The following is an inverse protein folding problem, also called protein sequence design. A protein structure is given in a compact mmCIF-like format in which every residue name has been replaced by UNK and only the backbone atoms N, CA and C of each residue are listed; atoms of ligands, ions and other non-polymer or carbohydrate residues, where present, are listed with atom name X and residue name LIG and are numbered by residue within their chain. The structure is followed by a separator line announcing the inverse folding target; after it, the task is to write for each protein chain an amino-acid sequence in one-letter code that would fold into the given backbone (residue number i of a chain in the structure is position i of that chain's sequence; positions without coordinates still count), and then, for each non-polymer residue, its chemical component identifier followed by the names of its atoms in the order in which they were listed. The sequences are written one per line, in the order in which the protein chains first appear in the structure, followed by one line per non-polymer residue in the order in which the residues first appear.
data_IF_119202499538
#
_entry.id   IF_119202499538
#
_cell.length_a   1.000
_cell.length_b   1.000
_cell.length_c   1.000
_cell.angle_alpha   90.00
_cell.angle_beta   90.00
_cell.angle_gamma   90.00
#
_symmetry.space_group_name_H-M   'P 1'
#
loop_
_entity.id
_entity.type
_entity.pdbx_description
1 polymer ?
#
# COMPACT_ATOMS: atom_id res chain seq x y z
N UNK A 1 -1.93 34.20 15.42
CA UNK A 1 -0.64 34.30 14.31
C UNK A 1 -1.37 34.10 12.69
N UNK A 2 -0.73 34.72 11.77
CA UNK A 2 -1.42 35.10 10.80
C UNK A 2 -0.74 34.15 10.20
N UNK A 3 -1.37 33.18 9.44
CA UNK A 3 -1.42 31.95 8.54
C UNK A 3 -0.60 32.73 7.38
N UNK A 4 1.09 32.73 7.24
CA UNK A 4 1.98 33.23 6.02
C UNK A 4 1.14 31.94 4.77
N UNK A 5 0.73 32.66 4.00
CA UNK A 5 0.33 31.76 2.54
C UNK A 5 0.90 31.80 1.76
N UNK A 6 1.73 30.88 1.35
CA UNK A 6 3.30 31.07 0.35
C UNK A 6 2.87 30.50 -1.03
N UNK A 7 1.61 29.80 -1.14
CA UNK A 7 1.12 29.48 -2.63
C UNK A 7 -0.53 30.44 -2.92
N UNK A 8 -1.21 29.65 -3.74
CA UNK A 8 -3.19 29.99 -3.76
C UNK A 8 -3.82 29.48 -2.65
N UNK A 9 -4.80 29.99 -2.17
CA UNK A 9 -5.48 29.44 -1.28
C UNK A 9 -6.20 27.83 -1.90
N UNK A 10 -5.59 27.26 -3.35
CA UNK A 10 -6.14 26.39 -3.76
C UNK A 10 -5.06 25.38 -3.48
N UNK A 11 -3.82 25.57 -3.33
CA UNK A 11 -2.74 24.96 -3.53
C UNK A 11 -2.39 24.44 -1.66
N UNK A 12 -2.55 25.76 -1.38
CA UNK A 12 -2.35 25.79 0.13
C UNK A 12 -3.48 24.81 1.18
N UNK A 13 -4.69 24.53 0.54
CA UNK A 13 -5.64 24.01 1.18
C UNK A 13 -5.12 22.03 0.51
N UNK A 14 -4.67 22.58 -1.01
CA UNK A 14 -3.98 20.87 -1.51
C UNK A 14 -2.97 20.62 -0.60
N UNK A 15 -1.75 21.08 -0.10
CA UNK A 15 -1.02 20.93 0.60
C UNK A 15 -1.05 20.26 2.12
N UNK A 16 -2.18 20.85 2.87
CA UNK A 16 -2.74 20.40 3.82
C UNK A 16 -3.25 18.87 3.76
N UNK A 17 -4.43 18.90 2.80
CA UNK A 17 -5.12 18.12 2.40
C UNK A 17 -3.95 16.29 1.89
N UNK A 18 -3.28 16.41 1.21
CA UNK A 18 -2.22 15.89 0.39
C UNK A 18 -1.28 15.32 1.62
N UNK A 19 -0.72 16.73 2.12
CA UNK A 19 0.82 16.45 2.99
C UNK A 19 1.15 16.79 4.43
N UNK A 20 0.48 17.80 4.51
CA UNK A 20 0.42 17.92 6.05
C UNK A 20 -0.14 17.84 7.01
N UNK A 21 -1.46 17.06 6.76
CA UNK A 21 -2.43 16.74 7.64
C UNK A 21 -3.35 15.28 6.34
N UNK A 22 -2.19 14.28 6.21
CA UNK A 22 -2.88 13.01 5.46
C UNK A 22 -4.01 12.51 5.76
N UNK A 23 -4.60 12.52 7.08
CA UNK A 23 -5.74 12.25 7.72
C UNK A 23 -7.07 12.90 7.30
N UNK A 24 -6.96 13.72 6.60
CA UNK A 24 -8.13 14.31 6.05
C UNK A 24 -9.12 14.18 5.79
N UNK A 25 -8.59 12.93 4.54
CA UNK A 25 -9.39 12.24 3.55
C UNK A 25 -10.08 13.04 2.82
N UNK A 26 -9.28 13.96 2.07
CA UNK A 26 -9.82 15.59 1.55
C UNK A 26 -8.98 14.89 0.46
N UNK A 27 -8.28 14.08 -0.33
CA UNK A 27 -6.95 13.64 -1.03
C UNK A 27 -8.09 13.97 -2.17
N UNK A 28 -9.35 13.21 -2.61
CA UNK A 28 -10.15 13.28 -3.68
C UNK A 28 -10.12 15.02 -4.28
N UNK A 29 -10.73 15.55 -3.40
CA UNK A 29 -11.02 17.07 -3.37
C UNK A 29 -10.05 17.69 -3.56
N UNK A 30 -8.54 17.74 -2.66
CA UNK A 30 -7.24 18.39 -3.11
C UNK A 30 -7.08 17.97 -4.64
N UNK A 31 -6.62 16.94 -5.09
CA UNK A 31 -6.58 16.76 -6.41
C UNK A 31 -7.57 17.55 -7.51
N UNK A 32 -8.63 17.53 -7.26
CA UNK A 32 -10.02 17.82 -8.55
C UNK A 32 -9.38 19.40 -7.94
N UNK A 33 -8.84 20.17 -6.78
CA UNK A 33 -9.03 21.49 -6.62
C UNK A 33 -7.24 21.98 -7.46
N UNK A 34 -6.35 20.79 -7.40
CA UNK A 34 -5.35 21.12 -8.16
C UNK A 34 -5.57 21.21 -9.45
N UNK A 35 -6.44 20.26 -10.23
CA UNK A 35 -6.62 20.57 -11.91
C UNK A 35 -7.20 21.59 -12.06
N UNK A 36 -8.10 22.08 -11.47
CA UNK A 36 -8.84 23.41 -11.62
C UNK A 36 -8.01 24.66 -11.60
N UNK A 37 -6.97 24.73 -10.43
CA UNK A 37 -5.87 25.65 -10.52
C UNK A 37 -4.69 25.54 -11.54
N UNK A 38 -4.60 24.46 -11.63
CA UNK A 38 -3.82 23.94 -12.84
C UNK A 38 -4.12 24.53 -14.13
N UNK A 39 -5.65 24.44 -14.52
CA UNK A 39 -5.75 24.77 -16.02
C UNK A 39 -5.90 26.26 -15.75
N UNK A 40 -6.11 27.01 -14.43
CA UNK A 40 -6.15 28.51 -14.65
C UNK A 40 -4.91 29.26 -14.68
N UNK A 41 -3.82 28.23 -14.88
CA UNK A 41 -2.57 28.79 -14.34
C UNK A 41 -1.40 29.27 -13.59
N UNK A 42 -2.11 28.20 -12.36
CA UNK A 42 -1.14 28.17 -11.18
C UNK A 42 -0.13 27.05 -11.27
N UNK A 43 1.42 27.56 -11.56
CA UNK A 43 2.55 26.77 -12.36
C UNK A 43 2.44 26.11 -10.61
N UNK A 44 2.18 26.18 -9.29
CA UNK A 44 2.92 25.33 -8.07
C UNK A 44 1.24 24.27 -8.29
N UNK A 45 0.16 24.31 -8.57
CA UNK A 45 -0.96 23.61 -9.00
C UNK A 45 -0.75 22.34 -9.85
N UNK A 46 -0.26 22.78 -10.83
CA UNK A 46 0.62 21.95 -12.22
C UNK A 46 1.62 21.07 -11.20
N UNK A 47 3.28 21.46 -10.48
CA UNK A 47 3.70 20.64 -9.85
C UNK A 47 3.18 19.79 -8.85
N UNK A 48 2.43 20.21 -7.79
CA UNK A 48 1.87 19.58 -6.77
C UNK A 48 0.92 18.41 -7.79
N UNK A 49 0.18 18.57 -8.50
CA UNK A 49 -0.77 17.84 -9.24
C UNK A 49 0.33 17.03 -10.18
N UNK A 50 1.32 17.31 -10.26
CA UNK A 50 2.31 16.17 -11.48
C UNK A 50 2.77 15.13 -10.47
N UNK A 51 3.04 15.67 -9.11
CA UNK A 51 3.60 14.73 -7.79
C UNK A 51 2.22 13.61 -7.28
N UNK A 52 0.91 13.75 -7.67
CA UNK A 52 -0.01 13.08 -7.16
C UNK A 52 0.20 11.97 -8.04
N UNK A 53 -0.15 12.02 -9.38
CA UNK A 53 0.14 11.65 -10.55
C UNK A 53 1.18 10.50 -10.96
N UNK A 54 2.61 10.96 -9.83
CA UNK A 54 3.95 10.26 -10.42
C UNK A 54 3.93 8.99 -9.29
N UNK A 55 3.05 9.04 -8.58
CA UNK A 55 2.54 7.16 -7.78
C UNK A 55 3.02 7.15 -6.09
N UNK A 56 3.29 6.35 -5.60
CA UNK A 56 3.63 6.26 -4.20
C UNK A 56 4.83 6.80 -3.55
N UNK A 57 5.73 6.69 -4.62
CA UNK A 57 7.19 7.58 -4.13
C UNK A 57 7.18 8.73 -3.81
N UNK A 58 5.94 9.63 -4.39
CA UNK A 58 6.05 11.35 -4.11
C UNK A 58 4.89 11.81 -3.33
N UNK A 59 3.76 10.86 -3.63
CA UNK A 59 2.53 10.99 -2.58
C UNK A 59 2.00 9.61 -1.78
N UNK A 60 1.09 10.01 -0.87
CA UNK A 60 0.79 8.84 -0.02
C UNK A 60 0.25 8.03 -0.52
N UNK A 61 0.10 6.91 -0.54
CA UNK A 61 -0.96 6.16 -1.25
C UNK A 61 -2.33 5.82 -0.72
N UNK A 62 -1.79 6.15 0.37
CA UNK A 62 -3.93 6.22 1.00
C UNK A 62 -4.51 7.00 0.53
N UNK A 63 -4.19 8.10 -0.48
CA UNK A 63 -4.80 8.81 -1.19
C UNK A 63 -5.67 8.42 -2.09
N UNK A 64 -5.35 7.15 -3.10
CA UNK A 64 -5.68 6.49 -4.01
C UNK A 64 -5.63 7.04 -4.93
N UNK A 65 -4.57 8.20 -5.22
CA UNK A 65 -4.55 8.76 -6.60
C UNK A 65 -4.56 8.07 -8.35
N UNK A 66 -4.76 8.35 -9.02
CA UNK A 66 -4.45 7.86 -10.36
C UNK A 66 -3.04 7.91 -10.78
N UNK A 67 -2.08 6.56 -11.07
CA UNK A 67 -0.65 7.03 -11.48
C UNK A 67 -0.66 7.37 -13.47
N UNK A 68 -0.06 8.64 -13.37
CA UNK A 68 0.00 8.59 -14.89
C UNK A 68 1.48 9.44 -15.26
N UNK A 69 2.52 8.39 -15.42
CA UNK A 69 3.56 9.34 -15.43
C UNK A 69 4.20 10.29 -17.09
N UNK A 70 3.02 9.87 -18.00
CA UNK A 70 3.17 11.06 -19.10
C UNK A 70 2.30 11.87 -18.65
N UNK A 71 1.20 12.51 -17.94
CA UNK A 71 0.99 13.42 -17.93
C UNK A 71 1.41 14.18 -16.68
N UNK A 72 2.16 13.46 -15.32
CA UNK A 72 3.07 14.30 -14.48
C UNK A 72 3.83 14.67 -14.90
N UNK A 73 4.86 14.02 -16.43
CA UNK A 73 5.95 14.81 -17.36
C UNK A 73 5.72 16.03 -17.54
N UNK A 74 4.34 15.83 -18.26
CA UNK A 74 3.47 17.08 -19.07
C UNK A 74 3.26 18.56 -18.17
N UNK A 75 2.86 17.76 -16.79
CA UNK A 75 2.80 19.14 -15.81
C UNK A 75 3.65 19.57 -15.02
N UNK A 76 5.04 18.41 -14.84
CA UNK A 76 6.09 19.32 -14.44
C UNK A 76 6.60 20.40 -15.33
N UNK A 77 6.83 20.14 -16.79
CA UNK A 77 6.88 20.90 -17.73
C UNK A 77 5.86 22.05 -17.83
N UNK A 78 4.92 22.20 -17.34
CA UNK A 78 3.92 22.90 -17.58
C UNK A 78 4.34 23.88 -16.74
N UNK A 79 4.54 23.84 -15.17
CA UNK A 79 4.34 24.14 -13.70
C UNK A 79 6.05 24.91 -14.01
N UNK A 80 6.76 24.85 -14.91
CA UNK A 80 7.70 25.73 -15.20
C UNK A 80 7.41 26.74 -15.90
N UNK A 81 6.34 26.88 -17.17
CA UNK A 81 5.86 27.64 -18.42
C UNK A 81 5.09 28.37 -17.68
N UNK A 82 4.40 28.37 -16.43
CA UNK A 82 3.18 28.76 -15.46
C UNK A 82 3.74 29.21 -14.07
N UNK A 83 5.17 29.77 -13.80
CA UNK A 83 6.42 30.69 -12.89
C UNK A 83 6.43 29.72 -11.82
N UNK A 84 6.54 28.45 -11.71
CA UNK A 84 6.54 27.73 -10.76
C UNK A 84 7.85 27.26 -10.03
N UNK A 85 8.42 28.06 -8.97
CA UNK A 85 9.87 28.17 -9.02
C UNK A 85 10.13 26.42 -8.02
N UNK A 86 8.84 26.31 -7.55
CA UNK A 86 9.35 24.75 -6.68
C UNK A 86 9.24 23.70 -8.65
N UNK A 87 8.32 24.30 -9.27
CA UNK A 87 8.17 23.55 -10.53
C UNK A 87 9.46 23.05 -11.28
N UNK A 88 10.25 24.62 -11.31
CA UNK A 88 11.52 24.24 -11.84
C UNK A 88 12.39 23.04 -11.13
N UNK A 89 13.03 23.67 -10.20
CA UNK A 89 13.54 22.56 -8.25
C UNK A 89 13.27 20.24 -9.17
N UNK A 90 11.83 20.99 -9.21
CA UNK A 90 11.01 19.30 -9.31
C UNK A 90 11.43 19.07 -10.45
N UNK A 91 11.32 20.08 -11.62
CA UNK A 91 11.64 19.14 -13.16
C UNK A 91 13.19 19.32 -13.12
N UNK A 92 13.89 20.02 -12.36
CA UNK A 92 15.71 19.83 -12.27
C UNK A 92 15.86 18.22 -11.79
N UNK A 93 15.21 17.96 -10.51
CA UNK A 93 15.36 16.55 -9.82
C UNK A 93 15.46 15.08 -10.62
N UNK A 94 13.79 15.52 -11.47
CA UNK A 94 13.39 14.82 -12.16
C UNK A 94 13.87 14.32 -13.30
N UNK A 95 14.72 15.47 -14.12
CA UNK A 95 15.23 15.17 -15.41
C UNK A 95 14.74 15.72 -16.06
N UNK A 96 13.16 16.20 -15.83
CA UNK A 96 12.56 17.18 -17.35
C UNK A 96 12.95 18.43 -17.33
N UNK A 97 13.95 18.77 -16.38
CA UNK A 97 13.98 20.47 -17.31
C UNK A 97 14.94 20.31 -18.46
N UNK A 98 14.57 20.31 -19.74
CA UNK A 98 15.41 20.05 -20.66
C UNK A 98 16.31 21.54 -20.68
N UNK A 99 17.24 22.04 -21.72
CA UNK A 99 17.79 22.82 -21.87
C UNK A 99 17.18 24.30 -22.69
N UNK A 100 16.33 23.71 -23.43
CA UNK A 100 15.22 24.55 -24.12
C UNK A 100 14.37 25.15 -23.21
N UNK A 101 13.39 24.02 -22.30
CA UNK A 101 12.94 24.75 -21.08
C UNK A 101 13.35 25.49 -20.30
N UNK A 102 14.63 25.32 -19.75
CA UNK A 102 15.24 25.82 -18.72
C UNK A 102 15.73 27.67 -19.30
N UNK A 103 16.36 27.32 -20.60
CA UNK A 103 16.26 28.60 -21.48
C UNK A 103 14.95 29.36 -21.63
N UNK A 104 13.90 28.96 -21.37
CA UNK A 104 12.82 29.45 -22.06
C UNK A 104 12.04 29.87 -21.16
N UNK A 105 12.46 29.33 -19.54
CA UNK A 105 11.86 29.55 -18.00
C UNK A 105 11.82 31.05 -17.62
N UNK A 106 10.37 31.15 -16.81
CA UNK A 106 10.35 33.07 -16.86
C UNK A 106 11.28 33.27 -15.68
N UNK A 107 12.74 32.68 -14.98
CA UNK A 107 13.58 32.87 -13.84
C UNK A 107 14.85 33.37 -15.07
N UNK A 108 15.67 33.81 -14.22
CA UNK A 108 16.93 34.52 -14.77
C UNK A 108 18.12 33.54 -14.93
N UNK A 109 18.00 32.41 -13.60
CA UNK A 109 18.57 31.49 -13.68
C UNK A 109 18.09 30.62 -12.10
N UNK A 110 18.69 29.26 -12.49
CA UNK A 110 18.26 28.40 -11.64
C UNK A 110 18.46 28.77 -9.82
N UNK A 111 19.25 29.84 -10.04
CA UNK A 111 19.21 29.95 -8.23
C UNK A 111 17.86 31.63 -8.23
N UNK A 112 17.90 31.90 -8.88
CA UNK A 112 16.88 32.64 -9.00
C UNK A 112 15.28 31.75 -8.40
N UNK A 113 15.37 30.85 -8.96
CA UNK A 113 14.18 29.85 -8.68
C UNK A 113 14.66 29.39 -7.38
N UNK A 114 15.58 29.05 -7.38
CA UNK A 114 16.17 28.37 -5.62
C UNK A 114 15.77 29.39 -4.43
N UNK A 115 16.03 30.09 -4.84
CA UNK A 115 16.13 31.20 -3.78
C UNK A 115 14.61 31.86 -3.49
N UNK A 116 13.55 31.71 -4.43
CA UNK A 116 11.96 31.67 -4.12
C UNK A 116 11.94 30.59 -3.44
N UNK A 117 12.06 29.34 -3.92
CA UNK A 117 12.08 28.28 -2.82
C UNK A 117 12.71 28.47 -1.60
N UNK A 118 13.72 29.12 -1.23
CA UNK A 118 14.64 28.86 0.21
C UNK A 118 13.97 29.96 0.65
N UNK A 119 13.49 30.82 0.63
CA UNK A 119 12.64 32.10 1.34
C UNK A 119 11.30 31.24 1.63
N UNK A 120 10.39 30.60 0.73
CA UNK A 120 9.36 30.00 1.35
C UNK A 120 9.40 29.12 2.47
N UNK A 121 10.77 27.94 2.60
CA UNK A 121 11.37 27.46 3.44
C UNK A 121 11.49 27.86 4.68
N UNK A 122 12.53 28.94 4.69
CA UNK A 122 12.74 29.83 5.75
C UNK A 122 11.63 30.48 6.40
N UNK A 123 10.66 30.85 5.61
CA UNK A 123 9.64 31.51 6.63
C UNK A 123 8.50 30.63 6.57
N UNK A 124 8.64 28.76 6.36
CA UNK A 124 7.99 27.65 7.43
C UNK A 124 7.28 26.91 6.96
N UNK A 125 7.57 26.79 5.08
CA UNK A 125 6.47 26.03 4.61
C UNK A 125 7.38 24.93 4.44
N UNK A 126 6.28 23.78 4.99
CA UNK A 126 7.30 22.29 4.42
C UNK A 126 7.61 21.32 3.86
N UNK A 127 6.99 21.61 2.73
CA UNK A 127 7.23 21.29 0.98
C UNK A 127 8.35 21.95 0.45
N UNK A 128 8.30 23.18 0.65
CA UNK A 128 9.86 23.81 0.09
C UNK A 128 10.32 23.64 1.19
N UNK A 129 10.83 23.41 2.13
CA UNK A 129 12.01 22.66 3.44
C UNK A 129 12.02 21.56 2.82
N UNK A 130 11.44 20.48 2.44
CA UNK A 130 11.40 19.11 1.68
C UNK A 130 12.32 19.23 0.47
N UNK A 131 12.07 19.74 -0.52
CA UNK A 131 12.49 20.79 -1.78
C UNK A 131 14.14 21.25 -1.45
N UNK A 132 14.17 21.96 -0.45
CA UNK A 132 15.89 21.94 -0.14
C UNK A 132 16.59 20.76 0.05
N UNK A 133 16.03 20.34 0.91
CA UNK A 133 16.41 18.88 1.58
C UNK A 133 16.97 17.98 0.56
N UNK A 134 16.19 17.93 -0.82
CA UNK A 134 16.29 17.21 -2.00
C UNK A 134 17.47 17.61 -2.36
N UNK A 135 17.48 19.02 -2.74
CA UNK A 135 18.66 19.73 -3.68
C UNK A 135 19.85 19.76 -2.56
N UNK A 136 19.73 19.61 -1.32
CA UNK A 136 20.96 19.52 -0.84
C UNK A 136 22.07 17.74 -0.76
N UNK A 137 20.60 16.66 -0.50
CA UNK A 137 20.81 15.88 -0.31
C UNK A 137 21.23 14.90 -1.76
N UNK A 138 20.87 15.77 -2.43
CA UNK A 138 20.62 14.93 -3.79
C UNK A 138 22.05 15.58 -4.81
N UNK A 139 22.55 16.75 -4.33
CA UNK A 139 23.46 17.49 -4.96
C UNK A 139 23.05 18.24 -6.04
N UNK A 140 21.54 19.24 -6.14
CA UNK A 140 21.46 19.57 -7.18
C UNK A 140 22.23 21.30 -7.11
N UNK A 141 22.53 21.20 -6.00
CA UNK A 141 23.47 22.52 -5.88
C UNK A 141 24.50 22.79 -6.71
N UNK A 142 24.88 21.97 -7.27
CA UNK A 142 26.21 22.11 -7.83
C UNK A 142 26.02 23.01 -9.38
N UNK A 143 24.84 21.97 -9.89
CA UNK A 143 23.91 22.80 -10.88
C UNK A 143 23.60 24.38 -10.80
N UNK A 144 22.55 24.05 -9.87
CA UNK A 144 22.14 25.39 -9.13
C UNK A 144 23.40 26.78 -9.09
N UNK A 145 24.37 26.40 -8.72
CA UNK A 145 25.66 27.47 -8.08
C UNK A 145 26.20 27.50 -9.43
N UNK A 146 26.48 26.74 -10.10
CA UNK A 146 26.75 26.46 -11.70
C UNK A 146 28.48 26.48 -11.18
N UNK A 147 28.41 25.43 -10.02
CA UNK A 147 29.99 25.14 -9.58
C UNK A 147 30.03 23.42 -10.21
N UNK A 148 31.37 23.46 -10.56
CA UNK A 148 32.06 22.34 -10.59
C UNK A 148 33.22 21.73 -9.83
N UNK A 149 34.03 20.29 -9.85
CA UNK A 149 35.63 20.25 -9.38
C UNK A 149 36.54 21.52 -9.62
N UNK A 150 36.43 21.94 -11.04
CA UNK A 150 37.18 23.28 -11.69
C UNK A 150 36.87 24.35 -11.07
N UNK A 151 36.11 24.92 -10.25
CA UNK A 151 35.31 25.86 -9.11
C UNK A 151 36.34 25.96 -8.39
N UNK A 152 37.46 24.59 -7.88
CA UNK A 152 37.75 24.80 -6.22
C UNK A 152 39.50 25.01 -6.51
N UNK A 153 40.25 25.08 -6.17
CA UNK A 153 41.37 25.19 -5.92
C UNK A 153 42.00 24.11 -5.82
N UNK A 154 41.63 22.97 -5.00
CA UNK A 154 42.18 21.32 -4.76
C UNK A 154 40.97 20.10 -4.99
N UNK A 155 41.16 19.00 -4.51
CA UNK A 155 40.29 18.02 -4.53
C UNK A 155 39.33 18.14 -3.13
N UNK A 156 40.48 18.19 -2.08
CA UNK A 156 39.95 18.66 -0.82
C UNK A 156 39.41 19.88 -0.73
N UNK A 157 39.46 20.70 -1.05
CA UNK A 157 38.26 22.17 -1.36
C UNK A 157 37.27 21.55 -1.51
N UNK A 158 37.15 20.96 -3.02
CA UNK A 158 35.70 20.44 -3.18
C UNK A 158 35.08 19.45 -2.41
N UNK A 159 35.75 18.79 -1.80
CA UNK A 159 35.21 17.67 -0.84
C UNK A 159 34.79 18.18 0.15
N UNK A 160 35.90 18.94 0.75
CA UNK A 160 35.27 19.66 2.20
C UNK A 160 33.72 20.53 1.74
N UNK A 161 33.48 21.35 0.84
CA UNK A 161 32.21 21.93 0.09
C UNK A 161 31.37 20.75 0.24
N UNK A 162 31.16 20.12 -0.63
CA UNK A 162 30.44 18.80 -1.06
C UNK A 162 29.85 18.60 -0.08
N UNK A 163 30.45 18.05 1.23
CA UNK A 163 30.19 17.58 2.65
C UNK A 163 29.43 18.52 3.26
N UNK A 164 29.98 20.04 3.45
CA UNK A 164 29.31 21.05 4.31
C UNK A 164 27.59 21.41 3.52
N UNK A 165 27.61 21.30 1.96
CA UNK A 165 26.47 21.72 1.29
C UNK A 165 25.71 20.10 1.69
N UNK A 166 26.06 19.05 1.24
CA UNK A 166 25.49 17.43 2.30
C UNK A 166 24.85 17.42 3.43
N UNK A 167 25.31 18.38 4.42
CA UNK A 167 25.10 18.40 5.69
C UNK A 167 24.01 19.28 5.99
N UNK A 168 23.79 19.71 5.01
CA UNK A 168 22.20 21.11 4.83
C UNK A 168 21.39 20.45 5.17
N UNK A 169 20.68 19.07 4.21
CA UNK A 169 19.66 18.48 4.15
C UNK A 169 18.89 18.11 5.29
N UNK A 170 19.86 17.81 6.47
CA UNK A 170 19.63 16.95 7.52
C UNK A 170 18.64 17.99 8.19
N UNK A 171 18.87 19.52 8.28
CA UNK A 171 18.20 20.46 9.12
C UNK A 171 16.96 20.47 8.24
N UNK A 172 16.90 20.73 7.05
CA UNK A 172 15.37 20.74 6.19
C UNK A 172 14.40 19.76 6.10
N UNK A 173 15.15 18.63 6.29
CA UNK A 173 14.21 17.43 6.31
C UNK A 173 13.70 17.54 7.72
N UNK A 174 14.34 17.29 8.86
CA UNK A 174 13.85 17.63 10.06
C UNK A 174 12.65 18.66 10.35
N UNK A 175 12.82 19.92 9.60
CA UNK A 175 11.57 20.97 9.37
C UNK A 175 10.33 20.25 9.15
N UNK A 176 10.65 19.90 7.35
CA UNK A 176 10.19 19.47 6.40
C UNK A 176 8.92 18.27 7.34
N UNK A 177 9.71 17.29 8.18
CA UNK A 177 9.45 16.02 8.93
C UNK A 177 8.66 16.62 9.97
N UNK A 178 8.89 17.19 10.39
CA UNK A 178 8.07 17.73 11.91
C UNK A 178 6.74 18.79 11.19
N UNK A 179 6.91 19.17 9.97
CA UNK A 179 5.69 19.96 9.17
C UNK A 179 4.34 19.35 8.43
N UNK A 180 4.94 17.98 8.83
CA UNK A 180 4.20 17.08 7.59
C UNK A 180 4.41 16.53 6.50
N UNK A 181 5.28 16.67 6.24
CA UNK A 181 6.04 15.91 4.80
C UNK A 181 6.82 14.56 5.18
N UNK A 182 5.91 13.89 5.63
CA UNK A 182 6.57 12.29 5.85
C UNK A 182 7.53 11.82 5.17
N UNK A 183 7.15 12.72 3.80
CA UNK A 183 8.86 12.06 3.27
C UNK A 183 10.06 12.46 3.07
N UNK A 184 10.04 13.25 4.15
CA UNK A 184 11.46 13.92 5.08
C UNK A 184 11.94 13.22 5.92
N UNK A 185 10.99 12.36 6.66
CA UNK A 185 11.37 11.50 7.36
C UNK A 185 11.81 10.26 6.54
N UNK A 186 11.30 9.54 5.99
CA UNK A 186 12.08 8.80 4.99
C UNK A 186 13.56 8.61 4.83
N UNK A 187 13.32 10.07 3.76
CA UNK A 187 14.94 10.50 3.57
C UNK A 187 15.70 10.79 4.43
N UNK A 188 15.44 11.14 5.51
CA UNK A 188 16.11 11.06 7.08
C UNK A 188 16.72 9.71 7.61
N UNK A 189 15.76 8.49 7.23
CA UNK A 189 16.38 7.53 7.78
C UNK A 189 17.18 7.00 6.82
N UNK A 190 16.99 7.20 5.26
CA UNK A 190 18.43 6.64 4.34
C UNK A 190 19.23 7.24 4.53
N UNK A 191 19.51 8.68 4.65
CA UNK A 191 20.18 9.60 5.26
C UNK A 191 21.09 8.86 6.44
N UNK A 192 20.45 8.97 7.47
CA UNK A 192 21.27 8.10 8.32
C UNK A 192 21.87 6.71 8.22
N UNK A 193 20.77 6.19 7.85
CA UNK A 193 21.34 4.28 7.66
C UNK A 193 22.18 4.20 7.16
N UNK A 194 22.45 5.11 5.51
CA UNK A 194 23.63 4.77 4.63
C UNK A 194 24.50 5.71 5.07
N UNK A 195 24.24 6.88 5.32
CA UNK A 195 25.11 7.81 5.33
C UNK A 195 25.20 8.11 3.74
N UNK A 196 26.46 8.94 3.40
CA UNK A 196 26.68 9.85 2.20
C UNK A 196 28.29 9.54 1.39
N UNK A 197 28.45 8.42 0.54
CA UNK A 197 29.34 7.43 0.14
C UNK A 197 30.81 8.95 0.22
N UNK A 198 32.08 8.54 0.91
CA UNK A 198 32.90 9.24 1.00
C UNK A 198 32.86 10.45 1.82
N UNK A 199 31.64 11.33 1.83
CA UNK A 199 31.21 12.02 2.78
C UNK A 199 30.62 12.17 3.47
N UNK A 200 29.59 11.68 4.12
CA UNK A 200 28.87 11.25 5.61
C UNK A 200 28.70 9.96 6.03
N UNK A 201 29.43 9.25 7.18
CA UNK A 201 29.73 7.84 7.97
C UNK A 201 27.56 7.87 8.12
N UNK A 202 27.39 6.58 8.25
CA UNK A 202 26.19 6.11 8.85
C UNK A 202 26.36 6.62 10.21
N UNK A 203 24.91 6.35 10.63
CA UNK A 203 24.86 6.76 12.00
C UNK A 203 23.22 6.02 11.92
N UNK A 204 23.62 4.66 12.21
CA UNK A 204 22.17 3.77 12.59
C UNK A 204 21.74 3.80 13.74
N UNK A 205 21.98 4.78 15.12
CA UNK A 205 21.00 4.90 16.25
C UNK A 205 20.50 6.45 16.14
N UNK A 206 20.60 7.42 15.18
CA UNK A 206 19.95 8.70 14.34
C UNK A 206 18.57 7.63 13.42
N UNK A 207 18.74 6.77 12.56
CA UNK A 207 17.75 5.90 11.59
C UNK A 207 16.86 5.20 12.66
N UNK A 208 17.23 4.57 13.45
CA UNK A 208 16.27 3.95 15.06
C UNK A 208 15.57 4.60 15.08
N UNK A 209 15.60 6.13 15.49
CA UNK A 209 14.34 7.21 15.94
C UNK A 209 13.12 7.30 15.19
N UNK A 210 13.68 7.23 14.04
CA UNK A 210 12.89 8.03 13.15
C UNK A 210 11.59 7.54 12.67
N UNK A 211 11.19 5.91 12.44
CA UNK A 211 10.19 5.58 12.61
C UNK A 211 9.01 6.10 13.68
N UNK A 212 9.74 6.26 15.02
CA UNK A 212 9.35 5.90 16.83
C UNK A 212 8.70 7.40 16.17
N UNK A 213 9.29 8.72 15.71
CA UNK A 213 9.14 10.03 16.18
C UNK A 213 7.93 10.27 14.74
N UNK A 214 8.25 9.57 13.42
CA UNK A 214 7.21 9.98 12.62
C UNK A 214 5.67 8.93 12.93
N UNK A 215 5.68 8.18 13.93
CA UNK A 215 4.76 7.30 14.25
C UNK A 215 4.15 7.90 15.25
N UNK A 216 4.71 8.61 16.35
CA UNK A 216 4.31 9.80 17.29
C UNK A 216 3.41 11.07 17.25
N UNK A 217 3.82 11.45 15.62
CA UNK A 217 3.78 12.76 14.77
C UNK A 217 2.25 12.57 14.01
N UNK A 218 2.10 11.11 13.92
CA UNK A 218 0.83 10.52 13.65
C UNK A 218 0.68 10.08 12.03
N UNK A 219 1.74 10.24 11.31
CA UNK A 219 2.14 9.45 9.81
C UNK A 219 1.61 8.04 10.11
N UNK A 220 0.64 7.86 9.26
CA UNK A 220 -0.22 6.30 8.96
C UNK A 220 1.31 5.31 8.47
N UNK A 221 2.23 5.98 7.33
CA UNK A 221 3.41 4.95 6.99
C UNK A 221 4.24 4.76 8.13
N UNK A 222 4.73 5.89 8.95
CA UNK A 222 5.66 5.59 9.73
C UNK A 222 4.52 4.95 11.34
N UNK A 223 3.39 4.88 11.99
CA UNK A 223 3.14 3.89 12.54
C UNK A 223 3.12 2.38 11.91
N UNK A 224 3.02 2.16 10.27
CA UNK A 224 2.84 0.92 10.30
C UNK A 224 4.14 0.49 10.40
N UNK A 225 5.51 1.16 9.89
CA UNK A 225 7.12 1.24 9.94
C UNK A 225 7.66 0.86 11.22
N UNK A 226 7.02 1.42 12.21
CA UNK A 226 7.46 1.45 13.51
C UNK A 226 6.90 0.27 14.41
N UNK A 227 5.61 -0.04 14.00
CA UNK A 227 5.23 -1.53 14.39
C UNK A 227 5.62 -3.02 13.45
N UNK A 228 6.22 -2.56 12.32
CA UNK A 228 7.09 -3.97 11.98
C UNK A 228 8.27 -3.32 12.26
N UNK A 229 8.98 -2.38 13.03
CA UNK A 229 10.30 -2.67 13.68
C UNK A 229 10.06 -3.29 14.91
N UNK A 230 8.75 -2.72 16.05
CA UNK A 230 8.68 -3.60 17.50
C UNK A 230 8.37 -5.08 16.70
N UNK A 231 7.56 -5.44 16.11
CA UNK A 231 7.55 -6.78 15.34
C UNK A 231 8.52 -7.75 15.47
N UNK A 232 9.58 -7.06 14.87
CA UNK A 232 11.07 -7.89 14.52
C UNK A 232 11.87 -7.76 15.72
N UNK A 233 11.38 -7.20 16.47
CA UNK A 233 12.01 -7.12 18.06
C UNK A 233 11.17 -7.73 19.09
N UNK A 234 10.10 -8.36 19.13
CA UNK A 234 9.34 -9.00 19.69
C UNK A 234 8.05 -8.42 20.22
N UNK A 235 8.35 -7.14 19.97
CA UNK A 235 7.47 -6.25 20.79
C UNK A 235 6.05 -6.28 20.29
N UNK A 236 5.52 -7.64 19.98
CA UNK A 236 3.99 -8.11 19.48
C UNK A 236 3.11 -7.30 20.03
N UNK A 237 2.57 -7.37 21.17
CA UNK A 237 1.92 -6.37 22.06
C UNK A 237 1.70 -4.69 21.56
N UNK A 238 3.06 -3.89 21.63
CA UNK A 238 3.16 -2.53 20.98
C UNK A 238 3.03 -2.74 19.86
N UNK A 239 3.20 -3.72 18.91
CA UNK A 239 3.05 -4.00 17.31
C UNK A 239 1.81 -3.94 16.88
N UNK A 240 1.02 -4.74 17.46
CA UNK A 240 -0.57 -4.71 17.40
C UNK A 240 -1.11 -3.13 17.52
N UNK A 241 -0.94 -2.97 18.59
CA UNK A 241 -1.35 -1.20 18.80
C UNK A 241 -1.16 -0.41 17.32
N UNK A 242 0.36 -0.04 17.20
CA UNK A 242 0.55 0.63 16.38
C UNK A 242 -0.06 0.24 14.96
N UNK A 243 -0.34 -1.15 14.55
CA UNK A 243 -0.46 -1.61 13.34
C UNK A 243 -2.29 -0.79 13.86
N UNK A 244 -2.74 -0.84 14.29
CA UNK A 244 -3.85 -0.55 14.82
C UNK A 244 -4.18 0.81 14.12
N UNK A 245 -3.06 1.50 15.06
CA UNK A 245 -3.34 3.16 14.54
C UNK A 245 -2.62 3.74 13.09
N UNK A 246 -1.89 3.12 12.50
CA UNK A 246 -1.72 2.54 11.49
C UNK A 246 -3.14 2.53 10.09
N UNK A 247 -3.37 1.76 10.53
CA UNK A 247 -5.22 1.13 9.94
C UNK A 247 -6.06 2.10 10.37
N UNK A 248 -6.47 2.57 11.32
CA UNK A 248 -7.57 3.57 11.45
C UNK A 248 -7.19 4.45 10.76
N UNK A 249 -5.77 5.01 10.66
CA UNK A 249 -4.92 5.80 9.84
C UNK A 249 -5.17 5.83 8.49
N UNK A 250 -5.72 4.59 7.76
CA UNK A 250 -5.57 4.46 6.44
C UNK A 250 -4.66 4.00 5.84
N UNK A 251 -3.85 3.27 6.92
CA UNK A 251 -2.45 3.11 5.52
C UNK A 251 -2.15 1.61 5.23
N UNK A 252 -2.47 1.26 4.36
CA UNK A 252 -2.80 -0.11 3.34
C UNK A 252 -1.97 -1.03 3.91
N UNK A 253 -2.27 -2.24 3.87
CA UNK A 253 -1.91 -3.13 4.65
C UNK A 253 -1.90 -3.76 6.05
N UNK A 254 -1.90 -2.59 7.00
CA UNK A 254 -1.89 -2.23 8.25
C UNK A 254 -3.21 -3.60 9.07
N UNK A 255 -4.50 -3.43 8.36
CA UNK A 255 -4.99 -4.07 8.89
C UNK A 255 -4.82 -5.73 8.45
N UNK A 256 -4.07 -5.90 7.13
CA UNK A 256 -4.14 -7.31 7.10
C UNK A 256 -3.21 -7.59 7.90
N UNK A 257 -2.02 -6.83 8.24
CA UNK A 257 -0.69 -7.53 9.43
C UNK A 257 -1.54 -7.42 10.82
N UNK A 258 -2.25 -6.69 10.94
CA UNK A 258 -3.02 -6.89 12.60
C UNK A 258 -3.57 -7.97 12.46
N UNK A 259 -4.53 -8.63 11.38
CA UNK A 259 -5.13 -9.69 11.20
C UNK A 259 -4.48 -10.75 11.23
N UNK A 260 -3.33 -11.05 10.42
CA UNK A 260 -2.39 -12.31 10.54
C UNK A 260 -2.25 -12.08 12.16
N UNK A 261 -1.58 -11.03 12.77
CA UNK A 261 -1.23 -11.17 14.51
C UNK A 261 -2.26 -11.92 15.09
N UNK A 262 -3.91 -11.17 14.65
CA UNK A 262 -4.80 -12.47 15.46
C UNK A 262 -4.73 -13.91 15.05
N UNK A 263 -4.65 -14.00 13.71
CA UNK A 263 -4.87 -15.14 13.47
C UNK A 263 -3.93 -16.36 13.55
N UNK A 264 -2.39 -15.85 13.93
CA UNK A 264 -1.68 -16.90 14.25
C UNK A 264 -1.60 -16.91 15.58
N UNK A 265 -2.08 -15.94 16.27
CA UNK A 265 -1.61 -15.50 17.64
C UNK A 265 -0.26 -15.75 18.44
N UNK A 266 -0.23 -15.89 19.86
CA UNK A 266 1.02 -15.52 21.08
C UNK A 266 0.31 -15.81 22.13
N UNK A 267 1.57 -15.46 23.02
CA UNK A 267 1.52 -15.24 24.52
C UNK A 267 0.51 -13.80 24.63
N UNK A 268 1.23 -12.89 23.95
CA UNK A 268 1.37 -11.19 23.95
C UNK A 268 -0.09 -10.93 23.38
N UNK A 269 -0.54 -11.65 21.81
CA UNK A 269 -1.76 -11.36 21.21
C UNK A 269 -2.12 -12.48 20.82
N UNK A 270 -3.29 -12.79 21.78
CA UNK A 270 -4.04 -14.12 21.50
C UNK A 270 -4.61 -14.35 20.02
N UNK A 271 -4.65 -15.55 19.78
CA UNK A 271 -5.34 -16.36 18.58
C UNK A 271 -6.99 -15.94 18.52
N UNK A 272 -7.50 -14.59 17.77
CA UNK A 272 -9.08 -14.65 17.25
C UNK A 272 -8.92 -14.63 15.88
N UNK A 273 -9.65 -15.14 15.32
CA UNK A 273 -9.99 -15.74 14.18
C UNK A 273 -10.99 -14.49 13.90
N UNK A 274 -12.21 -14.49 14.88
CA UNK A 274 -13.02 -13.34 14.33
C UNK A 274 -12.54 -11.90 14.18
N UNK A 275 -11.23 -11.79 15.11
CA UNK A 275 -10.63 -10.39 15.03
C UNK A 275 -10.19 -10.09 13.87
N UNK A 276 -9.58 -11.46 13.33
CA UNK A 276 -8.75 -12.29 12.44
C UNK A 276 -9.69 -11.71 11.25
N UNK A 277 -10.39 -11.91 11.18
CA UNK A 277 -11.65 -11.74 9.39
C UNK A 277 -12.39 -10.66 9.34
N UNK A 278 -12.66 -10.05 10.92
CA UNK A 278 -12.59 -8.43 11.00
C UNK A 278 -11.82 -7.46 10.41
N UNK A 279 -10.36 -7.86 10.82
CA UNK A 279 -9.46 -6.91 10.27
C UNK A 279 -8.98 -7.28 8.50
N UNK A 280 -9.23 -8.20 8.00
CA UNK A 280 -8.99 -8.72 6.71
C UNK A 280 -10.31 -7.76 5.97
N UNK A 281 -11.59 -8.10 6.53
CA UNK A 281 -12.80 -7.41 6.16
C UNK A 281 -12.71 -5.95 5.97
N UNK A 282 -12.11 -5.39 7.04
CA UNK A 282 -11.67 -3.78 6.80
C UNK A 282 -10.98 -3.59 5.65
N UNK A 283 -9.59 -4.24 5.65
CA UNK A 283 -8.78 -4.02 4.46
C UNK A 283 -8.88 -4.02 3.23
N UNK A 284 -10.24 -5.01 2.91
CA UNK A 284 -10.57 -5.32 1.82
C UNK A 284 -11.95 -3.94 1.32
N UNK A 285 -12.74 -3.34 2.19
CA UNK A 285 -13.27 -2.54 1.92
C UNK A 285 -12.61 -1.11 1.64
N UNK A 286 -11.57 -0.71 1.64
CA UNK A 286 -11.10 -0.03 1.49
C UNK A 286 -10.20 0.04 0.27
N UNK A 287 -9.42 -0.90 -0.13
CA UNK A 287 -8.63 -1.25 -1.33
C UNK A 287 -8.41 -2.91 -1.47
N UNK A 288 -8.66 -3.35 -2.39
CA UNK A 288 -7.82 -4.69 -2.93
C UNK A 288 -6.66 -4.76 -2.88
N UNK A 289 -6.23 -5.67 -1.22
CA UNK A 289 -5.15 -6.55 -1.16
C UNK A 289 -5.54 -8.09 -1.38
N UNK A 290 -4.88 -8.78 -2.27
CA UNK A 290 -4.57 -10.23 -2.56
C UNK A 290 -4.28 -11.21 -1.61
N UNK A 291 -3.69 -10.87 -0.40
CA UNK A 291 -3.54 -11.53 0.81
C UNK A 291 -4.71 -11.35 1.55
N UNK A 292 -5.37 -10.38 1.77
CA UNK A 292 -6.08 -10.10 2.76
C UNK A 292 -7.52 -11.29 2.17
N UNK A 293 -7.71 -11.06 0.75
CA UNK A 293 -8.73 -11.47 0.30
C UNK A 293 -8.80 -13.39 0.42
N UNK A 294 -7.17 -13.97 0.03
CA UNK A 294 -6.93 -15.11 0.21
C UNK A 294 -7.32 -15.58 1.75
N UNK A 295 -6.77 -14.69 3.06
CA UNK A 295 -6.27 -15.06 4.24
C UNK A 295 -8.13 -15.06 4.70
N UNK A 296 -8.90 -14.26 4.54
CA UNK A 296 -10.26 -14.42 4.60
C UNK A 296 -11.04 -15.54 4.07
N UNK A 297 -10.89 -15.67 2.99
CA UNK A 297 -11.56 -16.49 2.42
C UNK A 297 -11.41 -17.96 3.09
N UNK A 298 -10.01 -18.05 2.87
CA UNK A 298 -9.77 -19.22 4.10
C UNK A 298 -10.24 -19.56 5.10
N UNK A 299 -10.51 -18.17 5.84
CA UNK A 299 -11.14 -18.60 6.94
C UNK A 299 -12.44 -18.61 7.14
N UNK A 300 -13.37 -18.18 5.60
CA UNK A 300 -14.29 -18.35 5.63
C UNK A 300 -14.88 -19.75 5.04
N UNK A 301 -13.92 -20.13 4.46
CA UNK A 301 -14.12 -21.84 4.07
C UNK A 301 -13.44 -22.67 4.91
N UNK A 302 -12.84 -22.62 6.24
CA UNK A 302 -12.60 -23.46 7.52
C UNK A 302 -13.99 -23.21 8.57
N UNK A 303 -14.81 -22.05 7.93
CA UNK A 303 -16.09 -21.49 8.95
C UNK A 303 -15.86 -20.83 10.09
N UNK A 304 -14.85 -19.89 10.23
CA UNK A 304 -14.12 -19.19 11.29
C UNK A 304 -14.43 -17.41 10.67
N UNK A 305 -14.96 -17.26 9.87
CA UNK A 305 -15.71 -15.91 9.29
C UNK A 305 -17.29 -15.49 9.39
N UNK A 306 -18.05 -16.92 10.04
CA UNK A 306 -19.06 -16.45 10.46
C UNK A 306 -20.08 -15.17 10.41
N UNK A 307 -19.15 -13.85 11.06
CA UNK A 307 -19.69 -12.45 10.93
C UNK A 307 -18.88 -11.87 9.87
N UNK A 308 -18.90 -12.48 8.75
CA UNK A 308 -18.44 -11.90 7.34
C UNK A 308 -19.69 -11.86 6.47
N UNK A 309 -20.45 -11.17 5.59
CA UNK A 309 -20.82 -11.30 4.60
C UNK A 309 -20.39 -12.27 3.80
N UNK A 310 -21.13 -13.50 3.25
CA UNK A 310 -20.46 -14.33 2.35
C UNK A 310 -20.61 -14.26 1.22
N UNK A 311 -21.14 -13.15 0.28
CA UNK A 311 -21.29 -12.63 -0.79
C UNK A 311 -20.31 -11.23 -0.70
N UNK A 312 -19.85 -10.61 0.42
CA UNK A 312 -18.18 -10.08 0.16
C UNK A 312 -17.47 -10.89 -0.03
N UNK A 313 -17.23 -12.05 1.08
CA UNK A 313 -16.26 -13.13 1.04
C UNK A 313 -15.81 -13.60 -0.88
N UNK A 314 -17.17 -13.93 -1.05
CA UNK A 314 -17.36 -14.53 -2.71
C UNK A 314 -16.64 -13.13 -3.32
N UNK A 315 -17.06 -11.98 -3.69
CA UNK A 315 -16.58 -11.23 -4.35
C UNK A 315 -14.87 -11.23 -4.20
N UNK A 316 -14.65 -11.05 -3.21
CA UNK A 316 -13.31 -10.81 -3.06
C UNK A 316 -12.33 -12.20 -3.70
N UNK A 317 -12.96 -13.37 -3.18
CA UNK A 317 -12.46 -14.68 -3.71
C UNK A 317 -12.28 -14.37 -5.04
N UNK A 318 -13.04 -14.35 -5.77
CA UNK A 318 -13.33 -14.02 -6.87
C UNK A 318 -12.33 -13.26 -7.64
N UNK A 319 -12.29 -12.20 -6.82
CA UNK A 319 -11.34 -10.87 -7.47
C UNK A 319 -9.96 -11.59 -7.60
N UNK A 320 -9.53 -12.30 -5.91
CA UNK A 320 -7.92 -12.82 -6.11
C UNK A 320 -7.60 -13.62 -7.17
N UNK A 321 -8.78 -14.78 -7.62
CA UNK A 321 -8.68 -15.79 -8.68
C UNK A 321 -8.74 -14.86 -9.87
N UNK A 322 -9.28 -13.98 -9.98
CA UNK A 322 -9.56 -13.50 -11.22
C UNK A 322 -7.51 -12.65 -11.40
N UNK A 323 -6.84 -12.64 -10.72
CA UNK A 323 -5.85 -11.80 -10.48
C UNK A 323 -4.29 -13.33 -10.13
N UNK A 324 -4.73 -14.01 -10.09
CA UNK A 324 -3.95 -15.46 -10.35
C UNK A 324 -3.81 -16.12 -8.86
N UNK A 325 -4.66 -16.13 -7.78
CA UNK A 325 -4.48 -16.36 -6.39
C UNK A 325 -5.29 -17.69 -6.53
N UNK A 326 -4.56 -18.92 -6.34
CA UNK A 326 -5.29 -20.31 -6.56
C UNK A 326 -5.62 -20.57 -5.65
N UNK A 327 -5.38 -20.13 -4.27
CA UNK A 327 -5.54 -20.76 -3.26
C UNK A 327 -7.22 -20.45 -2.39
N UNK A 328 -7.95 -19.28 -3.11
CA UNK A 328 -8.98 -19.28 -2.97
C UNK A 328 -10.16 -20.31 -3.46
N UNK A 329 -9.64 -21.03 -4.93
CA UNK A 329 -10.44 -22.51 -5.64
C UNK A 329 -11.15 -23.04 -5.28
N UNK A 330 -10.68 -23.91 -3.54
CA UNK A 330 -11.57 -24.44 -3.58
C UNK A 330 -13.15 -24.31 -2.29
N UNK A 331 -12.63 -23.14 -2.07
CA UNK A 331 -13.70 -22.11 -1.86
C UNK A 331 -14.95 -21.97 -2.51
N UNK A 332 -14.53 -21.49 -4.01
CA UNK A 332 -15.27 -20.60 -5.30
C UNK A 332 -16.43 -22.15 -5.61
N UNK A 333 -15.24 -22.95 -5.79
CA UNK A 333 -15.94 -24.39 -6.01
C UNK A 333 -17.13 -25.03 -4.95
N UNK A 334 -17.18 -24.84 -3.61
CA UNK A 334 -17.85 -24.59 -2.57
C UNK A 334 -18.90 -23.60 -2.53
N UNK A 335 -18.86 -22.44 -3.19
CA UNK A 335 -19.65 -21.74 -3.07
C UNK A 335 -20.66 -21.33 -4.18
N UNK A 336 -20.00 -21.85 -5.37
CA UNK A 336 -20.68 -22.18 -6.37
C UNK A 336 -21.55 -23.59 -6.12
N UNK A 337 -21.33 -24.74 -5.87
CA UNK A 337 -21.96 -25.40 -5.30
C UNK A 337 -23.21 -25.73 -4.45
N UNK A 338 -23.18 -24.85 -3.53
CA UNK A 338 -23.81 -24.88 -2.16
C UNK A 338 -24.82 -23.27 -2.52
N UNK A 339 -24.19 -22.43 -3.35
CA UNK A 339 -25.27 -20.75 -3.24
C UNK A 339 -24.50 -20.12 -2.27
N UNK A 340 -23.49 -20.50 -1.77
CA UNK A 340 -23.21 -19.64 -0.66
C UNK A 340 -22.47 -17.97 -1.11
N UNK A 341 -22.62 -17.09 -1.02
CA UNK A 341 -22.49 -15.53 -1.15
C UNK A 341 -22.78 -15.36 -2.74
N UNK A 342 -23.33 -16.30 -3.63
CA UNK A 342 -23.61 -16.49 -4.59
C UNK A 342 -24.34 -17.28 -5.24
N UNK A 343 -25.18 -17.25 -6.82
CA UNK A 343 -26.42 -18.21 -7.14
C UNK A 343 -25.52 -19.81 -7.37
N UNK A 344 -26.76 -20.94 -7.05
CA UNK A 344 -25.73 -22.01 -7.59
C UNK A 344 -25.66 -22.47 -9.23
N UNK A 345 -24.49 -23.09 -9.23
CA UNK A 345 -24.03 -22.99 -10.22
C UNK A 345 -22.80 -24.51 -10.49
N UNK A 346 -23.55 -25.07 -11.06
CA UNK A 346 -23.09 -26.50 -10.77
C UNK A 346 -22.13 -26.62 -11.90
N UNK A 347 -21.78 -26.15 -13.14
CA UNK A 347 -21.19 -26.54 -13.93
C UNK A 347 -20.01 -25.58 -13.91
N UNK A 348 -20.10 -24.37 -13.31
CA UNK A 348 -18.58 -23.60 -13.08
C UNK A 348 -17.84 -24.22 -11.18
N UNK A 349 -18.62 -24.22 -11.00
CA UNK A 349 -18.60 -25.29 -9.84
C UNK A 349 -17.58 -27.04 -9.88
N UNK A 350 -17.69 -27.21 -11.41
CA UNK A 350 -17.41 -28.31 -11.60
C UNK A 350 -16.10 -28.37 -12.69
N UNK A 351 -15.86 -26.93 -13.55
CA UNK A 351 -14.78 -26.27 -14.19
C UNK A 351 -13.75 -26.07 -13.18
N UNK A 352 -13.99 -25.16 -11.94
CA UNK A 352 -13.30 -24.88 -11.22
C UNK A 352 -11.90 -26.23 -10.84
N UNK A 353 -13.41 -26.73 -10.19
CA UNK A 353 -12.63 -28.73 -9.42
C UNK A 353 -11.78 -28.69 -10.51
N UNK A 354 -11.86 -29.08 -11.90
CA UNK A 354 -11.39 -29.79 -12.36
C UNK A 354 -9.70 -28.91 -12.83
N UNK A 355 -9.56 -27.90 -12.38
CA UNK A 355 -8.30 -27.15 -12.00
C UNK A 355 -7.30 -27.46 -10.84
N UNK A 356 -8.33 -27.73 -9.82
CA UNK A 356 -8.02 -27.93 -8.48
C UNK A 356 -6.01 -29.05 -8.59
N UNK A 357 -5.66 -28.51 -7.69
CA UNK A 357 -4.40 -29.45 -7.64
C UNK A 357 -4.63 -30.70 -7.10
N UNK A 358 -3.33 -31.67 -7.02
CA UNK A 358 -4.28 -32.94 -6.36
C UNK A 358 -4.05 -32.84 -4.99
N UNK A 359 -3.66 -32.00 -3.95
CA UNK A 359 -3.51 -31.71 -2.84
C UNK A 359 -4.55 -30.86 -2.56
N UNK A 360 -4.89 -29.94 -3.19
CA UNK A 360 -6.36 -29.15 -2.77
C UNK A 360 -7.72 -30.07 -3.53
N UNK A 361 -7.58 -31.29 -3.97
CA UNK A 361 -8.79 -32.43 -4.48
C UNK A 361 -8.98 -33.55 -3.34
N UNK A 362 -7.51 -33.28 -2.78
CA UNK A 362 -7.76 -34.54 -1.51
C UNK A 362 -8.38 -33.78 0.02
N UNK A 363 -8.01 -32.38 0.11
CA UNK A 363 -8.88 -31.92 0.80
C UNK A 363 -10.15 -32.39 1.61
N UNK A 364 -10.02 -32.69 2.94
CA UNK A 364 -11.17 -33.67 3.33
C UNK A 364 -12.82 -33.07 3.20
N UNK A 365 -13.05 -31.25 2.67
CA UNK A 365 -13.82 -30.62 2.81
C UNK A 365 -14.38 -30.57 1.23
N UNK A 366 -13.36 -30.59 0.43
CA UNK A 366 -13.20 -30.66 -0.80
C UNK A 366 -13.72 -32.19 -1.36
N UNK A 367 -13.09 -33.35 -0.62
CA UNK A 367 -13.95 -35.14 -1.04
C UNK A 367 -15.17 -34.88 -0.62
N UNK A 368 -16.15 -34.25 0.34
CA UNK A 368 -16.83 -34.25 1.11
C UNK A 368 -17.81 -33.18 -0.53
N UNK A 369 -17.26 -32.31 -0.71
CA UNK A 369 -18.08 -31.27 -1.59
C UNK A 369 -18.30 -31.95 -3.14
N UNK A 370 -17.13 -32.44 -3.43
CA UNK A 370 -17.28 -33.55 -5.07
C UNK A 370 -18.15 -34.80 -4.37
N UNK A 371 -17.92 -34.97 -3.02
CA UNK A 371 -18.86 -36.46 -3.51
C UNK A 371 -20.49 -36.22 -3.22
N UNK A 372 -20.82 -34.93 -2.86
CA UNK A 372 -22.51 -34.44 -3.35
C UNK A 372 -22.68 -34.20 -4.64
N UNK A 373 -21.55 -33.66 -5.14
CA UNK A 373 -21.79 -33.42 -6.57
C UNK A 373 -21.99 -34.86 -7.53
N UNK A 374 -21.58 -36.11 -7.15
CA UNK A 374 -21.51 -37.17 -7.72
C UNK A 374 -22.69 -37.87 -7.49
N UNK A 375 -23.19 -37.38 -6.08
CA UNK A 375 -23.99 -38.31 -5.28
C UNK A 375 -25.58 -37.50 -5.87
N UNK A 376 -25.28 -36.71 -6.37
CA UNK A 376 -26.77 -35.80 -7.15
C UNK A 376 -26.95 -35.45 -8.30
N UNK A 377 -25.60 -35.46 -9.06
CA UNK A 377 -25.96 -35.44 -10.12
C UNK A 377 -25.63 -33.96 -10.87
N UNK A 378 -25.28 -32.64 -9.76
CA UNK A 378 -24.85 -31.35 -9.69
C UNK A 378 -23.64 -31.38 -10.72
N UNK A 379 -23.41 -31.13 -11.88
CA UNK A 379 -22.79 -30.54 -12.71
C UNK A 379 -21.73 -31.89 -13.27
N UNK A 380 -22.01 -32.84 -12.82
CA UNK A 380 -21.62 -34.66 -13.17
C UNK A 380 -22.95 -35.56 -13.17
N UNK A 381 -22.01 -36.41 -14.45
CA UNK A 381 -22.98 -37.75 -14.55
C UNK A 381 -23.57 -38.28 -12.65
N UNK A 382 -24.49 -38.73 -12.29
CA UNK A 382 -25.02 -39.44 -11.16
C UNK A 382 -24.15 -40.88 -10.99
N UNK A 383 -22.93 -40.55 -9.61
CA UNK A 383 -22.09 -41.76 -9.60
C UNK A 383 -22.52 -41.80 -8.48
N UNK A 384 -23.77 -42.89 -7.55
CA UNK A 384 -23.33 -43.23 -6.25
C UNK A 384 -22.13 -43.89 -5.59
N UNK A 385 -21.77 -44.77 -6.63
CA UNK A 385 -20.42 -45.50 -5.87
C UNK A 385 -19.14 -44.24 -5.65
N UNK A 386 -18.96 -43.61 -6.50
CA UNK A 386 -17.92 -42.57 -6.35
C UNK A 386 -17.93 -41.19 -5.60
N UNK A 387 -18.86 -41.41 -5.30
CA UNK A 387 -19.84 -40.43 -3.71
C UNK A 387 -19.71 -40.77 -2.69
N UNK A 388 -19.92 -41.90 -2.49
CA UNK A 388 -19.80 -42.62 -1.16
C UNK A 388 -18.35 -42.75 -0.67
N UNK A 389 -17.47 -43.37 -1.90
CA UNK A 389 -15.78 -43.60 -1.91
C UNK A 389 -15.27 -41.97 -1.33
N UNK A 390 -15.83 -40.64 -2.27
CA UNK A 390 -15.29 -39.82 -2.10
C UNK A 390 -15.90 -39.41 -0.04
N UNK A 391 -16.49 -40.11 0.32
CA UNK A 391 -17.28 -39.53 1.82
C UNK A 391 -16.30 -40.44 2.64
N UNK A 392 -16.08 -41.24 2.16
CA UNK A 392 -15.58 -41.97 3.00
C UNK A 392 -14.11 -42.21 3.02
N UNK A 393 -13.18 -41.04 1.87
CA UNK A 393 -12.13 -40.62 2.12
C UNK A 393 -12.42 -39.25 3.09
N UNK A 394 -13.02 -38.77 3.29
CA UNK A 394 -13.50 -37.64 3.95
C UNK A 394 -13.59 -38.02 5.84
N UNK A 395 -14.53 -39.18 5.76
CA UNK A 395 -14.85 -38.69 6.74
C UNK A 395 -14.27 -39.08 8.27
N UNK A 396 -13.08 -39.24 8.24
CA UNK A 396 -12.17 -39.46 9.69
C UNK A 396 -11.69 -37.66 9.73
N UNK A 397 -11.87 -37.09 9.04
CA UNK A 397 -11.35 -35.53 9.28
C UNK A 397 -12.68 -34.37 8.81
N UNK A 398 -13.89 -35.16 8.35
CA UNK A 398 -14.92 -33.89 7.88
C UNK A 398 -16.11 -34.80 8.47
N UNK A 399 -16.43 -33.89 9.77
CA UNK A 399 -17.77 -34.59 10.35
C UNK A 399 -19.04 -34.86 9.62
N UNK A 400 -19.08 -33.85 8.75
CA UNK A 400 -20.17 -33.81 7.76
C UNK A 400 -20.15 -34.74 6.82
N UNK A 401 -19.47 -35.84 6.13
CA UNK A 401 -19.24 -36.24 5.48
C UNK A 401 -19.83 -38.42 6.24
N UNK A 402 -19.29 -38.48 7.14
CA UNK A 402 -19.66 -39.07 8.12
C UNK A 402 -21.07 -39.30 8.54
N UNK A 403 -21.61 -38.01 8.44
CA UNK A 403 -22.82 -38.03 8.97
C UNK A 403 -23.87 -38.24 7.30
N UNK A 404 -23.03 -38.13 6.18
CA UNK A 404 -23.89 -38.26 4.96
C UNK A 404 -23.75 -39.35 4.59
N UNK A 405 -22.72 -40.02 4.90
CA UNK A 405 -22.58 -41.87 4.74
C UNK A 405 -23.85 -42.76 5.09
N UNK A 406 -24.40 -41.87 6.59
CA UNK A 406 -25.47 -43.09 7.12
C UNK A 406 -26.81 -42.92 6.14
N UNK A 407 -26.93 -41.97 5.01
CA UNK A 407 -27.62 -41.98 4.33
C UNK A 407 -27.56 -43.31 3.00
N UNK A 408 -26.37 -44.17 2.96
CA UNK A 408 -26.53 -44.85 1.62
C UNK A 408 -26.30 -46.28 2.61
N UNK A 409 -25.93 -47.56 1.91
CA UNK A 409 -25.69 -49.17 2.16
C UNK A 409 -25.62 -49.98 0.94
N UNK A 410 -24.85 -50.75 1.11
CA UNK A 410 -24.38 -51.79 0.41
C UNK A 410 -25.86 -52.79 -0.17
N UNK A 411 -26.24 -52.94 -1.04
CA UNK A 411 -27.03 -54.37 -1.64
C UNK A 411 -26.32 -55.75 -1.41
N UNK A 412 -27.47 -56.39 -1.31
CA UNK A 412 -26.43 -57.81 -1.23
C UNK A 412 -25.67 -58.13 -2.45
N UNK A 413 -26.26 -57.47 -3.69
CA UNK A 413 -24.93 -57.89 -4.66
C UNK A 413 -23.83 -56.26 -4.74
N UNK A 414 -23.55 -55.67 -3.51
CA UNK A 414 -22.26 -54.92 -3.35
C UNK A 414 -22.66 -53.63 -3.58
N UNK A 415 -23.96 -53.57 -4.76
CA UNK A 415 -23.89 -52.09 -5.13
C UNK A 415 -24.32 -51.29 -3.93
N UNK A 416 -23.86 -49.79 -4.22
CA UNK A 416 -23.94 -48.59 -2.92
C UNK A 416 -25.46 -48.04 -3.53
N UNK A 417 -26.41 -48.34 -2.81
CA UNK A 417 -28.00 -46.83 -3.05
C UNK A 417 -28.09 -46.52 -1.64
N UNK A 418 -28.98 -45.17 -1.94
CA UNK A 418 -29.91 -44.25 -0.77
C UNK A 418 -30.58 -45.29 -0.08
N UNK A 419 -30.43 -44.95 1.44
CA UNK A 419 -31.44 -45.60 1.86
C UNK A 419 -32.70 -44.77 1.73
N UNK A 420 -33.90 -45.48 1.82
CA UNK A 420 -35.59 -44.83 1.88
C UNK A 420 -35.59 -44.30 3.04
#
# INVERSE_FOLDING_TARGET
MQVNLFFSNSVEKALNDIYYNVRTGRGKEAFALLEKASAAGDGDASCVLARCLSGAKYVWDGHGFPVDHKRASELLKLSVQQESALGVLMSLRSGELSPELEKDMPFSDLMQAFDIVRQKAEMGDPLCQYALGNVYFWGDYLRIEGKSEESFSSEDEYQAYLKEQTEKCEQWFWQAFMGGVHFAGNNLHSFYANGKENLIAPQPDKAATIWKTGAECGYPIHQFMYAEDLQNKGNLKEASEWYKKAADGGEIGAWFRLGCMYNEGSEAVPADLAAAASCYEKELQRNFYPEAAVALTLLAYRGNAQQVDPSFVFQWAKAAYDQGEQEVRPYLVYAYLQGVGTTVSCEKAYELFCELSEEQRNDPKMLYTYGLMCLQGNGVEQDIKKGVECLKQAEAEYPPAKQELTHYKRTLFGKWVRKD
#
